data_IF_556864350612
#
_entry.id   IF_556864350612
#
_cell.length_a   1.000
_cell.length_b   1.000
_cell.length_c   1.000
_cell.angle_alpha   90.00
_cell.angle_beta   90.00
_cell.angle_gamma   90.00
#
_symmetry.space_group_name_H-M   'P 1'
#
loop_
_entity.id
_entity.type
_entity.pdbx_description
1 polymer ?
#
# COMPACT_ATOMS: atom_id res chain seq x y z
N UNK A 1 -18.26 -11.27 -24.98
CA UNK A 1 -19.94 -10.57 -24.28
C UNK A 1 -19.60 -10.12 -24.11
N UNK A 2 -20.54 -8.22 -24.37
CA UNK A 2 -20.17 -7.37 -23.56
C UNK A 2 -21.36 -7.25 -22.28
N UNK A 3 -20.65 -7.18 -20.71
CA UNK A 3 -22.02 -6.90 -19.78
C UNK A 3 -22.66 -5.77 -19.38
N UNK A 4 -23.98 -5.77 -19.75
CA UNK A 4 -24.34 -4.45 -19.39
C UNK A 4 -25.40 -4.24 -18.43
N UNK A 5 -25.73 -3.29 -17.77
CA UNK A 5 -26.05 -3.06 -16.58
C UNK A 5 -26.99 -1.45 -16.83
N UNK A 6 -28.25 -1.43 -15.90
CA UNK A 6 -28.62 -0.13 -15.67
C UNK A 6 -29.49 -0.08 -14.42
N UNK A 7 -29.01 0.99 -14.16
CA UNK A 7 -29.44 1.17 -12.53
C UNK A 7 -29.89 2.37 -12.85
N UNK A 8 -30.99 2.75 -11.87
CA UNK A 8 -32.31 4.20 -11.44
C UNK A 8 -31.69 5.08 -10.29
N UNK A 9 -31.35 5.88 -10.19
CA UNK A 9 -30.61 7.24 -9.14
C UNK A 9 -32.02 6.85 -7.93
N UNK A 10 -31.87 6.38 -6.86
CA UNK A 10 -32.56 6.83 -5.88
C UNK A 10 -32.62 8.18 -5.16
N UNK A 11 -33.79 8.54 -4.60
CA UNK A 11 -33.43 9.94 -3.59
C UNK A 11 -32.40 10.01 -2.53
N UNK A 12 -31.77 8.88 -2.06
CA UNK A 12 -30.61 9.04 -1.47
C UNK A 12 -29.72 9.03 -2.13
N UNK A 13 -29.16 8.95 -3.35
CA UNK A 13 -28.48 9.36 -3.88
C UNK A 13 -28.53 10.50 -5.04
N UNK A 14 -29.26 11.42 -4.74
CA UNK A 14 -29.39 12.78 -5.74
C UNK A 14 -28.03 13.26 -5.20
N UNK A 15 -27.82 14.47 -6.45
CA UNK A 15 -26.87 14.90 -6.32
C UNK A 15 -25.56 14.05 -6.01
N UNK A 16 -25.28 13.38 -5.95
CA UNK A 16 -24.21 11.94 -6.06
C UNK A 16 -23.38 12.36 -7.53
N UNK A 17 -22.05 11.97 -7.67
CA UNK A 17 -21.75 12.41 -8.83
C UNK A 17 -21.17 11.17 -9.46
N UNK A 18 -21.73 11.46 -11.24
CA UNK A 18 -21.58 9.83 -11.60
C UNK A 18 -20.18 8.90 -11.87
N UNK A 19 -19.39 9.38 -11.63
CA UNK A 19 -18.25 8.04 -11.55
C UNK A 19 -18.15 7.87 -9.64
N UNK A 20 -18.89 8.59 -9.14
CA UNK A 20 -18.62 7.81 -7.51
C UNK A 20 -20.23 7.24 -7.57
N UNK A 21 -21.45 7.33 -8.43
CA UNK A 21 -22.44 6.57 -8.60
C UNK A 21 -22.39 5.19 -9.04
N UNK A 22 -21.56 4.89 -10.03
CA UNK A 22 -21.01 3.58 -10.47
C UNK A 22 -19.93 3.04 -9.74
N UNK A 23 -18.91 4.06 -9.54
CA UNK A 23 -17.81 3.65 -8.20
C UNK A 23 -19.03 2.30 -6.88
N UNK A 24 -19.77 3.13 -6.89
CA UNK A 24 -20.96 2.71 -5.54
C UNK A 24 -21.49 1.01 -6.29
N UNK A 25 -21.87 1.34 -7.75
CA UNK A 25 -22.91 -0.11 -8.08
C UNK A 25 -22.19 -1.11 -8.88
N UNK A 26 -20.98 -0.41 -9.15
CA UNK A 26 -19.48 -1.49 -9.55
C UNK A 26 -18.63 -1.71 -8.78
N UNK A 27 -18.45 -2.27 -7.66
CA UNK A 27 -17.52 -2.15 -6.73
C UNK A 27 -16.03 -3.03 -7.22
N UNK A 28 -16.22 -3.62 -8.21
CA UNK A 28 -15.26 -4.51 -8.73
C UNK A 28 -14.63 -4.32 -9.67
N UNK A 29 -14.58 -2.98 -10.13
CA UNK A 29 -14.23 -1.78 -11.43
C UNK A 29 -13.39 -1.13 -10.13
N UNK A 30 -11.90 -0.92 -10.99
CA UNK A 30 -11.03 0.41 -10.80
C UNK A 30 -11.79 1.66 -10.80
N UNK A 31 -11.62 2.87 -10.27
CA UNK A 31 -11.95 3.81 -10.33
C UNK A 31 -11.61 4.87 -11.89
N UNK A 32 -10.23 4.18 -12.19
CA UNK A 32 -9.65 4.43 -13.55
C UNK A 32 -10.23 3.42 -14.41
N UNK A 33 -10.78 2.26 -14.55
CA UNK A 33 -11.60 1.45 -15.48
C UNK A 33 -12.68 2.11 -15.30
N UNK A 34 -13.87 2.83 -14.55
CA UNK A 34 -14.46 3.41 -14.35
C UNK A 34 -15.15 4.77 -15.12
N UNK A 35 -13.89 5.77 -14.83
CA UNK A 35 -13.14 6.66 -15.82
C UNK A 35 -12.72 6.28 -17.39
N UNK A 36 -11.96 5.60 -17.24
CA UNK A 36 -11.97 4.89 -18.68
C UNK A 36 -13.41 4.54 -19.26
N UNK A 37 -14.51 4.15 -18.87
CA UNK A 37 -15.54 3.54 -19.53
C UNK A 37 -15.98 4.90 -20.20
N UNK A 38 -16.42 5.77 -19.03
CA UNK A 38 -17.34 7.21 -19.53
C UNK A 38 -16.29 7.61 -20.21
N UNK A 39 -15.56 8.29 -20.57
CA UNK A 39 -14.41 8.64 -21.56
C UNK A 39 -14.17 8.34 -23.22
N UNK A 40 -14.81 6.71 -23.17
CA UNK A 40 -15.02 5.93 -24.09
C UNK A 40 -16.41 5.88 -24.22
N UNK A 41 -17.02 6.49 -23.67
CA UNK A 41 -18.72 6.65 -24.09
C UNK A 41 -19.30 5.79 -23.82
N UNK A 42 -18.99 4.75 -22.84
CA UNK A 42 -19.14 3.21 -23.03
C UNK A 42 -20.44 3.45 -21.88
N UNK A 43 -20.67 4.81 -21.04
CA UNK A 43 -21.39 4.70 -20.05
C UNK A 43 -23.03 5.95 -20.41
N UNK A 44 -23.77 6.09 -20.46
CA UNK A 44 -25.18 7.08 -20.60
C UNK A 44 -25.91 7.25 -19.61
N UNK A 45 -26.02 8.62 -19.61
CA UNK A 45 -27.27 8.93 -18.17
C UNK A 45 -28.57 9.47 -19.34
N UNK A 46 -29.85 8.48 -19.18
CA UNK A 46 -30.84 8.98 -19.79
C UNK A 46 -30.42 9.13 -21.51
N UNK A 47 -30.12 8.17 -21.48
CA UNK A 47 -29.49 7.66 -22.95
C UNK A 47 -28.52 8.75 -23.75
N UNK A 48 -28.00 9.67 -22.65
CA UNK A 48 -26.51 10.82 -23.28
C UNK A 48 -25.36 10.94 -22.84
N UNK A 49 -24.34 10.36 -23.76
CA UNK A 49 -23.31 10.89 -23.16
C UNK A 49 -23.06 11.64 -22.09
N UNK A 50 -21.98 11.12 -21.09
CA UNK A 50 -22.09 11.75 -19.48
C UNK A 50 -20.53 12.37 -19.33
N UNK A 51 -20.01 13.55 -18.43
CA UNK A 51 -18.94 13.53 -17.99
C UNK A 51 -18.60 12.68 -16.37
N UNK A 52 -17.57 11.93 -15.99
CA UNK A 52 -17.39 11.49 -14.75
C UNK A 52 -18.11 12.46 -13.58
N UNK A 53 -18.10 13.92 -13.87
CA UNK A 53 -17.72 14.95 -12.71
C UNK A 53 -19.67 15.32 -12.88
N UNK A 54 -20.50 14.63 -13.94
CA UNK A 54 -22.05 14.62 -14.05
C UNK A 54 -22.79 14.84 -12.21
N UNK A 55 -23.56 15.28 -11.58
CA UNK A 55 -24.36 15.12 -10.31
C UNK A 55 -25.62 14.54 -11.27
N UNK A 56 -26.08 13.91 -10.35
CA UNK A 56 -27.07 13.06 -11.28
C UNK A 56 -28.45 13.34 -9.66
N UNK A 57 -29.24 13.34 -10.95
CA UNK A 57 -30.60 13.68 -10.05
C UNK A 57 -31.14 12.77 -9.90
N UNK A 58 -32.49 12.22 -9.03
CA UNK A 58 -33.37 11.53 -8.69
C UNK A 58 -34.31 10.98 -10.42
N UNK A 59 -34.44 9.61 -10.09
CA UNK A 59 -34.99 9.26 -11.43
C UNK A 59 -33.74 8.69 -12.71
N UNK A 60 -33.05 9.89 -12.46
CA UNK A 60 -31.97 9.58 -13.57
C UNK A 60 -31.61 7.60 -13.99
N UNK A 61 -31.58 7.45 -14.91
CA UNK A 61 -31.21 5.99 -15.56
C UNK A 61 -29.76 5.88 -15.88
N UNK A 62 -29.08 5.67 -15.37
CA UNK A 62 -27.21 5.23 -16.09
C UNK A 62 -27.12 3.77 -16.45
N UNK A 63 -27.12 3.91 -17.95
CA UNK A 63 -26.61 2.81 -18.43
C UNK A 63 -24.92 2.41 -18.61
N UNK A 64 -24.37 1.80 -18.54
CA UNK A 64 -23.76 1.16 -18.73
C UNK A 64 -22.96 0.04 -19.57
N UNK A 65 -22.38 0.05 -20.86
CA UNK A 65 -21.77 -1.11 -21.70
C UNK A 65 -20.11 -1.40 -21.00
N UNK A 66 -20.19 -2.61 -20.57
CA UNK A 66 -18.30 -3.04 -20.06
C UNK A 66 -18.06 -4.22 -21.19
N UNK A 67 -16.90 -3.79 -21.75
CA UNK A 67 -16.25 -4.42 -22.68
C UNK A 67 -15.69 -5.94 -22.13
N UNK A 68 -16.11 -7.10 -22.51
CA UNK A 68 -15.35 -8.35 -22.52
C UNK A 68 -13.66 -7.84 -22.13
N UNK A 69 -13.25 -8.39 -21.24
CA UNK A 69 -11.91 -8.29 -20.55
C UNK A 69 -11.61 -7.04 -19.93
N UNK A 70 -12.71 -6.45 -19.64
CA UNK A 70 -12.60 -5.26 -18.35
C UNK A 70 -11.62 -5.99 -17.08
N UNK A 71 -11.04 -5.21 -16.65
CA UNK A 71 -10.13 -5.88 -15.42
C UNK A 71 -11.35 -5.28 -14.06
N UNK A 72 -11.57 -6.18 -13.83
CA UNK A 72 -12.34 -6.18 -12.38
C UNK A 72 -11.15 -7.24 -10.88
N UNK A 73 -11.53 -6.30 -9.94
CA UNK A 73 -11.30 -7.05 -8.60
C UNK A 73 -12.15 -7.96 -8.57
N UNK A 74 -11.53 -9.32 -8.11
CA UNK A 74 -12.46 -10.54 -7.97
C UNK A 74 -11.98 -10.66 -6.25
N UNK A 75 -12.81 -10.99 -5.78
CA UNK A 75 -12.56 -11.50 -3.95
C UNK A 75 -12.21 -13.17 -3.89
N UNK A 76 -11.07 -12.75 -3.15
CA UNK A 76 -10.40 -13.73 -2.67
C UNK A 76 -10.38 -14.21 -1.47
N UNK A 77 -10.52 -15.17 -0.61
CA UNK A 77 -9.99 -15.55 0.54
C UNK A 77 -8.64 -15.47 0.92
N UNK A 78 -7.94 -14.07 1.02
CA UNK A 78 -6.81 -13.86 1.70
C UNK A 78 -7.01 -13.51 2.99
N UNK A 79 -5.98 -14.29 3.97
CA UNK A 79 -5.94 -13.88 5.85
C UNK A 79 -5.37 -12.56 5.44
N UNK A 80 -6.31 -11.70 6.29
CA UNK A 80 -5.78 -10.07 6.50
C UNK A 80 -5.70 -10.02 8.14
N UNK A 81 -4.90 -9.73 8.25
CA UNK A 81 -4.89 -9.16 10.07
C UNK A 81 -5.02 -7.36 9.99
N UNK A 82 -6.72 -7.45 10.18
CA UNK A 82 -7.09 -6.30 10.94
C UNK A 82 -6.42 -6.02 12.10
N UNK A 83 -6.02 -4.58 11.77
CA UNK A 83 -5.26 -3.46 12.72
C UNK A 83 -6.66 -2.88 13.77
N UNK A 84 -7.34 -2.31 12.76
CA UNK A 84 -8.09 -1.20 13.31
C UNK A 84 -9.71 -1.36 12.36
N UNK A 85 -10.69 -1.49 12.65
CA UNK A 85 -11.97 -1.08 12.38
C UNK A 85 -13.23 -0.36 12.66
N UNK A 86 -13.70 0.95 12.20
CA UNK A 86 -14.77 1.60 12.41
C UNK A 86 -15.60 1.27 11.47
N UNK A 87 -17.00 2.27 11.19
CA UNK A 87 -17.59 2.11 10.28
C UNK A 87 -17.06 3.09 9.04
N UNK A 88 -16.07 4.07 9.01
CA UNK A 88 -15.95 4.38 7.55
C UNK A 88 -13.99 4.38 7.14
N UNK A 89 -13.67 3.38 8.23
CA UNK A 89 -11.87 3.09 7.97
C UNK A 89 -11.65 1.57 8.24
N UNK A 90 -10.70 1.23 7.58
CA UNK A 90 -10.28 -0.23 7.42
C UNK A 90 -9.01 0.12 7.81
N UNK A 91 -8.21 -0.79 8.45
CA UNK A 91 -6.62 -0.61 8.80
C UNK A 91 -6.05 -2.11 8.52
N UNK A 92 -5.25 -2.52 8.19
CA UNK A 92 -4.92 -3.68 8.29
C UNK A 92 -3.24 -3.71 7.79
N UNK A 93 -2.45 -5.05 8.58
CA UNK A 93 -1.59 -5.41 8.59
C UNK A 93 -1.26 -6.34 7.31
N UNK A 94 -0.74 -5.66 6.42
CA UNK A 94 -0.09 -6.14 4.77
C UNK A 94 0.95 -7.32 4.72
N UNK A 95 0.46 -8.45 4.69
CA UNK A 95 1.90 -9.31 4.47
C UNK A 95 2.79 -8.93 3.44
N UNK A 96 4.26 -9.46 3.86
CA UNK A 96 5.04 -9.45 2.24
C UNK A 96 4.42 -10.03 1.01
N UNK A 97 4.99 -9.92 -0.05
CA UNK A 97 4.86 -10.63 -1.02
C UNK A 97 3.27 -10.21 -1.71
N UNK A 98 2.65 -9.56 -0.97
CA UNK A 98 1.24 -9.99 -1.17
C UNK A 98 1.16 -8.30 -2.03
N UNK A 99 0.77 -7.92 -3.44
CA UNK A 99 0.68 -6.66 -4.24
C UNK A 99 -0.61 -6.34 -3.75
N UNK A 100 -0.86 -5.43 -3.85
CA UNK A 100 -2.12 -4.39 -3.72
C UNK A 100 -2.86 -4.41 -4.19
N UNK A 101 -2.79 -4.10 -6.02
CA UNK A 101 -3.78 -4.28 -7.04
C UNK A 101 -2.98 -4.91 -7.42
N UNK A 102 -3.94 -5.89 -8.74
CA UNK A 102 -3.17 -6.47 -9.87
C UNK A 102 -2.34 -5.60 -10.58
N UNK A 103 -0.84 -6.27 -10.67
CA UNK A 103 -0.28 -6.22 -11.75
C UNK A 103 -0.64 -6.45 -12.73
N UNK A 104 0.71 -5.89 -14.07
CA UNK A 104 0.17 -6.35 -15.67
C UNK A 104 0.23 -7.74 -15.58
N UNK A 105 -0.68 -8.78 -16.28
CA UNK A 105 -0.49 -10.03 -16.61
C UNK A 105 -0.85 -11.01 -15.17
N UNK A 106 -0.70 -10.53 -14.08
CA UNK A 106 -1.11 -11.27 -13.26
C UNK A 106 -2.58 -11.35 -12.79
N UNK A 107 -2.57 -12.54 -12.48
CA UNK A 107 -4.20 -12.91 -12.23
C UNK A 107 -4.25 -13.35 -10.41
N UNK A 108 -2.97 -12.97 -9.92
CA UNK A 108 -2.93 -13.72 -8.71
C UNK A 108 -3.85 -12.89 -7.48
N UNK A 109 -3.87 -13.64 -6.30
CA UNK A 109 -4.49 -13.34 -5.23
C UNK A 109 -4.08 -11.74 -4.53
N UNK A 110 -4.66 -10.23 -4.69
CA UNK A 110 -4.14 -9.44 -4.24
C UNK A 110 -5.02 -8.52 -2.54
N UNK A 111 -4.32 -7.65 -2.28
CA UNK A 111 -5.13 -7.31 -0.93
C UNK A 111 -6.10 -6.76 -1.15
N UNK A 112 -6.46 -5.92 -2.49
CA UNK A 112 -7.54 -5.42 -2.88
C UNK A 112 -8.59 -6.43 -2.86
N UNK A 113 -8.85 -7.89 -3.36
CA UNK A 113 -9.33 -9.08 -3.36
C UNK A 113 -9.63 -9.58 -2.13
N UNK A 114 -8.59 -9.72 -1.38
CA UNK A 114 -8.59 -9.84 0.38
C UNK A 114 -9.91 -9.15 1.12
N UNK A 115 -9.25 -7.63 0.47
CA UNK A 115 -10.10 -6.47 1.44
C UNK A 115 -11.71 -6.61 0.67
N UNK A 116 -11.68 -6.98 -0.45
CA UNK A 116 -13.50 -7.27 -1.08
C UNK A 116 -14.39 -8.13 -0.57
N UNK A 117 -13.77 -9.69 0.00
CA UNK A 117 -13.77 -10.71 0.32
C UNK A 117 -14.68 -10.48 1.98
N UNK A 118 -13.06 -9.51 2.28
CA UNK A 118 -13.65 -9.43 3.92
C UNK A 118 -14.76 -8.84 3.96
N UNK A 119 -15.00 -7.46 3.39
CA UNK A 119 -15.83 -6.30 3.62
C UNK A 119 -17.46 -6.77 3.29
N UNK A 120 -17.21 -7.79 2.54
CA UNK A 120 -18.57 -8.41 1.80
C UNK A 120 -18.69 -9.50 2.79
N UNK A 121 -18.30 -10.56 3.10
CA UNK A 121 -18.32 -11.77 4.47
C UNK A 121 -18.31 -11.85 5.66
N UNK A 122 -17.13 -11.04 5.74
CA UNK A 122 -16.17 -11.65 7.46
C UNK A 122 -16.66 -10.10 8.17
N UNK A 123 -16.57 -8.61 7.81
CA UNK A 123 -16.83 -8.01 8.77
C UNK A 123 -17.71 -7.52 9.44
N UNK A 124 -17.90 -7.83 10.53
CA UNK A 124 -18.89 -7.70 11.84
C UNK A 124 -19.46 -5.92 11.89
N UNK A 125 -18.80 -5.25 10.85
CA UNK A 125 -19.48 -3.56 10.65
C UNK A 125 -19.92 -3.55 9.38
N UNK A 126 -19.60 -4.23 8.29
CA UNK A 126 -19.31 -3.68 6.79
C UNK A 126 -20.45 -4.94 6.39
N UNK A 127 -20.13 -6.10 6.54
CA UNK A 127 -21.01 -7.40 6.32
C UNK A 127 -22.35 -7.20 5.31
N UNK A 128 -22.93 -7.50 4.66
CA UNK A 128 -24.04 -7.17 3.62
C UNK A 128 -24.53 -5.59 3.09
N UNK A 129 -23.59 -4.58 3.37
CA UNK A 129 -23.66 -3.44 3.32
C UNK A 129 -23.24 -3.00 2.10
N UNK A 130 -22.79 -3.64 1.05
CA UNK A 130 -22.49 -3.02 -0.49
C UNK A 130 -21.17 -2.45 -0.27
N UNK A 131 -20.19 -2.48 0.78
CA UNK A 131 -19.01 -1.35 1.41
C UNK A 131 -18.11 -1.83 0.58
N UNK A 132 -16.89 -1.24 -0.18
CA UNK A 132 -16.51 -1.73 -1.07
C UNK A 132 -14.75 -0.95 -0.28
N UNK A 133 -13.61 -1.59 -0.58
CA UNK A 133 -12.65 -0.87 0.06
C UNK A 133 -12.22 -0.30 -1.26
N UNK A 134 -11.60 1.26 -0.47
CA UNK A 134 -11.17 2.49 -1.53
C UNK A 134 -9.73 2.78 -0.84
N UNK A 135 -9.25 2.29 -1.36
CA UNK A 135 -7.04 2.77 -1.74
C UNK A 135 -6.95 4.12 -1.57
N UNK A 136 -6.41 4.85 -0.34
CA UNK A 136 -5.75 6.25 -0.44
C UNK A 136 -4.75 6.07 -0.41
N UNK A 137 -4.01 5.21 -0.30
CA UNK A 137 -2.60 5.19 -0.82
C UNK A 137 -2.12 3.32 -0.67
N UNK A 138 -0.84 3.13 -1.15
CA UNK A 138 -0.20 1.77 -1.18
C UNK A 138 0.62 1.61 -0.93
N UNK A 139 1.70 0.33 -0.79
CA UNK A 139 2.82 0.12 -0.19
C UNK A 139 3.34 -1.02 -1.39
N UNK A 140 4.33 -1.24 -1.58
CA UNK A 140 5.41 -1.94 -2.38
C UNK A 140 4.73 -3.59 -1.99
N UNK A 141 4.77 -4.60 -2.96
CA UNK A 141 4.77 -5.72 -2.77
C UNK A 141 4.75 -6.52 -1.70
N UNK A 142 6.52 -5.95 -1.67
CA UNK A 142 7.33 -7.19 -0.54
C UNK A 142 7.27 -5.90 0.51
N UNK A 143 6.79 -4.91 0.56
CA UNK A 143 7.01 -4.07 1.68
C UNK A 143 5.82 -4.35 2.81
N UNK A 144 6.03 -4.76 3.66
CA UNK A 144 5.09 -5.42 4.91
C UNK A 144 4.58 -4.17 5.93
N UNK A 145 2.98 -4.44 6.44
CA UNK A 145 2.72 -3.57 7.55
C UNK A 145 1.53 -2.64 7.75
N UNK A 146 1.25 -1.90 7.93
CA UNK A 146 -0.09 -0.79 8.31
C UNK A 146 -0.53 -0.48 7.08
N UNK A 147 -1.97 -0.53 6.38
CA UNK A 147 -2.17 0.17 4.85
C UNK A 147 -4.17 0.66 5.73
N UNK A 148 -3.61 1.52 5.26
CA UNK A 148 -5.07 2.42 5.40
C UNK A 148 -5.93 2.22 3.91
N UNK A 149 -7.32 2.07 4.70
CA UNK A 149 -8.63 1.83 3.64
C UNK A 149 -10.00 2.63 3.97
N UNK A 150 -10.14 3.05 2.72
CA UNK A 150 -11.36 4.08 3.14
C UNK A 150 -12.66 3.12 2.54
N UNK A 151 -13.50 3.32 3.84
CA UNK A 151 -14.70 2.03 3.66
C UNK A 151 -16.21 2.79 2.36
N UNK A 152 -15.81 4.40 2.49
CA UNK A 152 -17.08 4.85 2.01
C UNK A 152 -16.20 6.05 1.66
N UNK A 153 -16.88 7.17 0.75
CA UNK A 153 -16.49 8.03 -0.66
C UNK A 153 -15.98 8.90 0.20
N UNK A 154 -16.98 9.42 1.82
CA UNK A 154 -16.65 10.78 2.72
C UNK A 154 -15.11 10.37 3.21
N UNK A 155 -15.02 8.85 3.60
CA UNK A 155 -13.61 8.66 4.07
C UNK A 155 -12.71 8.61 3.29
N UNK A 156 -12.67 8.18 1.75
CA UNK A 156 -11.76 8.38 0.89
C UNK A 156 -11.50 9.56 0.68
N UNK A 157 -12.23 10.88 -0.10
CA UNK A 157 -11.79 12.43 0.44
C UNK A 157 -11.32 12.62 1.52
N UNK A 158 -11.48 12.83 2.67
CA UNK A 158 -10.79 12.70 3.46
C UNK A 158 -9.93 12.53 3.71
N UNK A 159 -9.17 11.39 4.26
CA UNK A 159 -7.83 10.34 3.59
C UNK A 159 -7.23 11.02 2.65
N UNK A 160 -7.53 10.81 1.56
CA UNK A 160 -6.83 11.34 0.46
C UNK A 160 -6.48 12.40 0.29
N UNK A 161 -7.35 13.53 0.61
CA UNK A 161 -6.71 15.03 1.25
C UNK A 161 -6.05 15.71 1.74
N UNK A 162 -6.14 14.53 3.32
CA UNK A 162 -4.87 14.30 4.25
C UNK A 162 -3.33 13.77 3.40
N UNK A 163 -3.23 12.74 2.64
CA UNK A 163 -2.47 12.27 1.66
C UNK A 163 -1.44 13.18 0.86
N UNK A 164 -2.11 13.69 0.26
CA UNK A 164 -2.20 15.12 -0.54
C UNK A 164 -1.45 16.60 0.32
N UNK A 165 -2.07 16.57 1.14
CA UNK A 165 -1.91 17.58 2.14
C UNK A 165 -0.76 17.75 2.79
N UNK A 166 -0.26 15.77 2.96
CA UNK A 166 1.02 15.68 3.80
C UNK A 166 1.19 16.04 4.98
N UNK A 167 -0.24 15.33 5.44
CA UNK A 167 -0.79 15.80 6.99
C UNK A 167 -0.35 14.00 7.64
N UNK A 168 -0.45 13.23 7.29
CA UNK A 168 -0.39 11.70 7.60
C UNK A 168 1.08 11.46 7.94
N UNK A 169 1.10 10.73 9.36
CA UNK A 169 2.23 10.70 9.35
C UNK A 169 2.63 9.10 9.19
N UNK A 170 3.93 8.49 8.72
CA UNK A 170 4.16 7.56 8.65
C UNK A 170 5.49 7.40 9.09
N UNK A 171 5.62 6.28 9.39
CA UNK A 171 6.56 5.68 10.17
C UNK A 171 7.17 4.42 9.58
N UNK A 172 8.35 3.88 9.05
CA UNK A 172 8.43 2.72 8.90
C UNK A 172 9.57 1.85 9.53
N UNK A 173 10.18 0.82 9.66
CA UNK A 173 11.09 0.42 10.10
C UNK A 173 12.10 -0.06 9.09
N UNK A 174 13.37 -0.12 8.77
CA UNK A 174 14.00 -0.56 7.81
C UNK A 174 15.64 -0.77 8.57
N UNK A 175 16.00 -1.95 7.96
CA UNK A 175 16.97 -2.36 8.45
C UNK A 175 18.38 -2.19 7.17
N UNK A 176 19.10 -1.74 7.27
CA UNK A 176 20.18 -1.43 5.77
C UNK A 176 21.54 -1.78 6.21
N UNK A 177 22.39 -1.88 4.70
CA UNK A 177 23.62 -2.46 4.68
C UNK A 177 24.62 -0.96 5.73
N UNK A 178 25.55 -1.64 6.18
CA UNK A 178 26.81 -0.54 7.21
C UNK A 178 26.42 0.27 7.84
N UNK A 179 26.85 0.84 8.35
CA UNK A 179 27.36 1.93 9.19
C UNK A 179 26.83 2.87 9.08
N UNK A 180 25.59 3.75 9.46
CA UNK A 180 25.16 5.12 9.19
C UNK A 180 25.40 5.95 10.20
N UNK A 181 26.38 7.03 9.92
CA UNK A 181 27.07 7.56 10.69
C UNK A 181 26.55 8.57 11.84
N UNK A 182 25.02 9.39 10.80
CA UNK A 182 24.21 10.57 11.19
C UNK A 182 23.19 10.04 12.11
N UNK A 183 23.16 10.33 13.04
CA UNK A 183 21.79 9.96 14.55
C UNK A 183 20.66 10.25 13.27
N UNK A 184 20.47 11.48 12.35
CA UNK A 184 19.03 11.55 11.70
C UNK A 184 19.43 12.35 10.42
N UNK A 185 18.78 12.52 9.79
CA UNK A 185 19.32 12.76 8.48
C UNK A 185 18.00 12.93 7.29
N UNK A 186 17.68 14.31 6.55
CA UNK A 186 16.21 14.49 5.29
C UNK A 186 17.13 14.08 4.38
N UNK A 187 17.07 12.79 3.53
CA UNK A 187 16.80 12.41 1.94
C UNK A 187 16.05 13.48 1.35
N UNK A 188 16.33 14.60 0.76
CA UNK A 188 16.11 15.29 -0.21
C UNK A 188 16.11 14.90 -1.77
N UNK A 189 16.30 14.08 -3.04
CA UNK A 189 16.72 13.59 -3.94
C UNK A 189 15.45 13.44 -4.92
N UNK A 190 14.90 14.11 -6.11
CA UNK A 190 13.71 14.10 -6.69
C UNK A 190 13.97 12.75 -7.43
N UNK A 191 12.86 11.93 -7.56
CA UNK A 191 13.16 10.82 -8.02
C UNK A 191 11.86 10.66 -9.55
N UNK A 192 12.67 9.92 -10.21
CA UNK A 192 12.33 9.73 -11.75
C UNK A 192 12.04 7.93 -12.11
N UNK A 193 11.12 7.96 -13.13
CA UNK A 193 10.83 6.42 -13.20
C UNK A 193 11.76 6.17 -14.79
N UNK A 194 12.24 5.15 -14.87
CA UNK A 194 13.47 5.15 -15.94
C UNK A 194 12.85 4.44 -17.03
N UNK A 195 13.03 4.19 -18.32
CA UNK A 195 12.05 3.43 -19.11
C UNK A 195 12.01 1.98 -18.26
N UNK A 196 13.00 1.09 -18.13
CA UNK A 196 12.95 -0.17 -17.76
C UNK A 196 11.44 -0.03 -16.32
N UNK A 197 10.88 0.54 -15.62
CA UNK A 197 10.44 0.87 -14.75
C UNK A 197 10.93 0.85 -13.16
N UNK A 198 12.15 1.19 -13.13
CA UNK A 198 13.10 1.15 -12.17
C UNK A 198 13.33 2.48 -11.02
N UNK A 199 12.85 3.19 -10.52
CA UNK A 199 13.17 4.35 -9.70
C UNK A 199 14.41 4.69 -9.47
N UNK A 200 15.00 6.47 -9.76
CA UNK A 200 16.28 6.67 -9.84
C UNK A 200 16.25 8.06 -9.41
N UNK A 201 17.41 8.63 -8.30
CA UNK A 201 17.57 9.94 -8.14
C UNK A 201 17.72 10.64 -9.77
N UNK A 202 16.71 12.18 -9.85
CA UNK A 202 16.91 13.02 -10.82
C UNK A 202 16.70 14.39 -10.68
N UNK A 203 17.45 15.20 -11.00
CA UNK A 203 17.16 16.59 -10.81
C UNK A 203 15.76 16.71 -11.85
N UNK A 204 15.28 16.16 -12.83
CA UNK A 204 14.12 16.31 -13.82
C UNK A 204 12.86 15.22 -12.69
N UNK A 205 12.99 14.55 -11.47
CA UNK A 205 12.19 13.90 -11.18
C UNK A 205 11.49 14.80 -10.26
N UNK A 206 10.44 14.26 -9.59
CA UNK A 206 9.01 14.66 -8.72
C UNK A 206 9.91 14.46 -7.47
N UNK A 207 9.79 15.84 -6.84
CA UNK A 207 9.65 15.77 -5.31
C UNK A 207 10.06 14.51 -4.85
N UNK A 208 10.98 14.01 -3.80
CA UNK A 208 10.68 13.22 -2.71
C UNK A 208 11.52 13.44 -1.38
N UNK A 209 11.21 13.45 -0.46
CA UNK A 209 11.47 13.86 0.58
C UNK A 209 11.75 12.48 2.02
N UNK A 210 12.32 12.11 1.97
CA UNK A 210 12.32 10.98 3.44
C UNK A 210 13.38 11.56 4.67
N UNK A 211 12.86 11.19 5.88
CA UNK A 211 13.41 11.62 6.95
C UNK A 211 13.86 9.97 7.51
N UNK A 212 15.16 10.09 8.19
CA UNK A 212 15.66 8.77 8.62
C UNK A 212 16.44 9.49 10.70
N UNK A 213 15.78 8.66 11.20
CA UNK A 213 16.19 8.58 12.82
C UNK A 213 17.41 6.67 12.97
N UNK A 214 18.43 7.14 13.74
CA UNK A 214 18.85 5.39 13.55
C UNK A 214 17.85 5.38 15.14
N UNK A 215 17.72 4.01 15.20
CA UNK A 215 17.17 3.05 16.01
C UNK A 215 18.19 2.24 16.69
N UNK A 216 19.26 1.37 16.44
CA UNK A 216 20.17 0.62 16.78
C UNK A 216 21.24 0.66 15.57
N UNK A 217 22.41 0.31 15.93
CA UNK A 217 23.72 0.09 15.30
C UNK A 217 24.06 -1.29 15.31
N UNK A 218 24.30 -2.00 14.35
CA UNK A 218 25.21 -3.16 14.43
C UNK A 218 26.75 -3.49 13.57
N UNK A 219 27.27 -4.38 13.86
CA UNK A 219 28.71 -4.19 12.54
C UNK A 219 28.31 -4.72 11.79
N UNK A 220 28.31 -4.03 10.63
CA UNK A 220 27.88 -4.33 9.37
C UNK A 220 26.32 -3.89 8.88
N UNK A 221 25.58 -3.06 9.79
CA UNK A 221 24.08 -2.87 9.63
C UNK A 221 23.72 -1.59 10.91
N UNK A 222 22.48 -1.23 10.27
CA UNK A 222 22.00 -0.33 10.78
C UNK A 222 20.46 -0.24 10.46
N UNK A 223 19.95 -0.27 11.75
CA UNK A 223 18.24 -0.29 11.85
C UNK A 223 18.09 0.91 12.00
N UNK A 224 16.88 1.51 11.12
CA UNK A 224 16.42 2.88 11.24
C UNK A 224 14.82 3.08 11.13
N UNK A 225 14.96 4.10 11.57
CA UNK A 225 12.88 4.96 11.48
C UNK A 225 13.41 5.64 10.68
N UNK A 226 11.75 4.82 9.88
CA UNK A 226 12.05 5.89 8.61
C UNK A 226 10.80 7.17 8.37
N UNK A 227 10.73 8.35 8.19
CA UNK A 227 9.59 8.56 7.74
C UNK A 227 9.51 9.76 6.42
N UNK A 228 8.79 9.12 5.42
CA UNK A 228 8.86 9.65 4.35
C UNK A 228 7.65 10.90 4.30
N UNK A 229 8.55 11.90 4.03
CA UNK A 229 7.34 13.29 3.66
C UNK A 229 6.41 13.38 2.52
N UNK A 230 6.80 12.52 1.62
CA UNK A 230 5.99 12.41 0.31
C UNK A 230 5.93 10.85 0.01
N UNK A 231 5.21 10.55 -1.29
CA UNK A 231 5.00 8.63 -1.30
C UNK A 231 5.14 8.44 -2.55
N UNK A 232 6.19 8.48 -3.33
CA UNK A 232 6.72 7.75 -4.59
C UNK A 232 7.28 6.86 -4.30
N UNK A 233 6.82 6.16 -5.39
CA UNK A 233 7.09 4.54 -6.25
C UNK A 233 8.76 4.23 -5.62
N UNK A 234 8.82 3.11 -5.03
CA UNK A 234 10.12 2.76 -4.22
C UNK A 234 11.21 4.03 -3.26
N UNK A 235 10.59 5.11 -2.88
CA UNK A 235 10.81 5.86 -2.92
C UNK A 235 12.12 5.70 -1.49
N UNK A 236 11.44 5.19 -0.47
CA UNK A 236 12.54 4.58 0.85
C UNK A 236 13.68 3.93 0.22
N UNK A 237 13.25 3.21 -0.71
CA UNK A 237 14.56 2.36 -1.22
C UNK A 237 15.20 2.64 -1.83
N UNK A 238 15.19 3.90 -2.71
CA UNK A 238 16.20 4.23 -3.93
C UNK A 238 16.58 5.66 -3.07
N UNK A 239 16.14 6.12 -1.66
CA UNK A 239 16.96 7.10 -1.15
C UNK A 239 17.97 6.52 -0.39
N UNK A 240 17.57 5.52 0.46
CA UNK A 240 18.78 4.95 1.13
C UNK A 240 20.09 4.33 0.48
N UNK A 241 19.60 3.89 -0.58
CA UNK A 241 20.79 3.49 -1.55
C UNK A 241 21.64 4.31 -1.94
N UNK A 242 20.75 5.65 -2.37
CA UNK A 242 21.79 7.04 -2.71
C UNK A 242 22.55 7.20 -1.61
N UNK A 243 22.28 6.91 -0.76
CA UNK A 243 23.11 7.85 0.28
C UNK A 243 24.21 6.69 0.91
N UNK A 244 24.36 5.74 0.04
CA UNK A 244 25.35 4.45 0.15
C UNK A 244 24.90 3.08 1.61
N UNK A 245 23.40 3.32 2.00
CA UNK A 245 22.89 2.51 2.39
C UNK A 245 21.99 1.72 2.37
N UNK A 246 21.31 0.77 1.77
CA UNK A 246 20.42 -0.27 0.95
C UNK A 246 19.97 -0.74 1.83
N UNK A 247 18.37 -0.93 1.77
CA UNK A 247 18.19 -2.37 2.36
C UNK A 247 19.01 -3.27 2.59
N UNK A 248 19.18 -4.18 3.60
CA UNK A 248 20.04 -5.28 3.31
C UNK A 248 19.27 -6.22 2.28
N UNK A 249 18.05 -6.47 2.55
CA UNK A 249 17.64 -7.15 1.47
C UNK A 249 16.52 -6.50 0.58
N UNK A 250 16.76 -5.97 -0.46
CA UNK A 250 15.94 -5.84 -1.41
C UNK A 250 16.05 -6.12 -2.88
N UNK A 251 15.51 -6.52 -3.48
CA UNK A 251 16.05 -7.21 -5.07
C UNK A 251 15.84 -6.58 -5.98
N UNK A 252 15.48 -5.21 -6.04
CA UNK A 252 15.81 -4.34 -6.78
C UNK A 252 17.00 -3.32 -6.91
N UNK A 253 17.38 -3.00 -5.79
CA UNK A 253 17.84 -1.76 -5.13
C UNK A 253 19.43 -2.31 -4.62
N UNK A 254 19.06 -3.52 -3.85
CA UNK A 254 19.94 -4.39 -2.93
C UNK A 254 20.71 -5.39 -3.39
N UNK A 255 21.96 -5.96 -2.94
CA UNK A 255 22.87 -6.41 -3.06
C UNK A 255 22.86 -8.17 -2.37
N UNK A 256 21.56 -8.19 -1.63
CA UNK A 256 21.28 -9.53 -0.96
C UNK A 256 20.28 -10.46 -1.21
N UNK A 257 19.78 -11.68 -1.70
CA UNK A 257 18.31 -12.04 -1.30
C UNK A 257 17.88 -12.41 0.08
N UNK A 258 18.88 -12.74 1.03
CA UNK A 258 18.78 -13.17 2.10
C UNK A 258 19.72 -13.07 3.02
N UNK A 259 19.27 -13.41 4.42
CA UNK A 259 20.51 -13.63 5.31
C UNK A 259 20.54 -14.41 6.18
N UNK A 260 21.44 -15.06 6.71
CA UNK A 260 21.71 -16.19 7.23
C UNK A 260 22.18 -16.22 8.36
N UNK A 261 22.16 -17.89 9.50
CA UNK A 261 22.75 -17.35 10.44
C UNK A 261 24.62 -17.36 10.48
N UNK A 262 24.60 -18.15 9.46
CA UNK A 262 26.42 -18.34 9.16
C UNK A 262 26.93 -17.17 8.46
N UNK A 263 26.27 -16.01 8.01
CA UNK A 263 26.83 -14.74 8.36
C UNK A 263 27.09 -13.98 8.83
N UNK A 264 25.93 -13.98 9.82
CA UNK A 264 26.11 -13.47 11.16
C UNK A 264 26.99 -13.72 12.20
N UNK A 265 27.14 -15.26 12.45
CA UNK A 265 28.10 -15.79 13.72
C UNK A 265 28.90 -16.31 12.82
N UNK A 266 30.19 -15.72 13.62
CA UNK A 266 31.81 -16.08 13.20
C UNK A 266 31.99 -18.16 12.94
N UNK A 267 31.25 -18.71 14.06
CA UNK A 267 31.48 -19.68 14.71
C UNK A 267 30.06 -20.53 14.18
N UNK A 268 29.95 -20.32 13.75
CA UNK A 268 28.53 -20.88 12.99
C UNK A 268 29.00 -22.58 12.07
N UNK A 269 28.46 -23.72 12.42
CA UNK A 269 28.91 -25.35 11.93
C UNK A 269 27.70 -25.62 11.54
N UNK A 270 26.90 -25.80 10.55
CA UNK A 270 26.20 -26.53 9.71
C UNK A 270 25.52 -27.85 10.46
N UNK A 271 24.43 -28.06 10.36
CA UNK A 271 23.99 -29.58 11.57
C UNK A 271 24.30 -30.13 9.55
N UNK A 272 25.19 -31.92 10.09
CA UNK A 272 25.33 -32.78 9.17
C UNK A 272 24.25 -33.04 8.43
N UNK A 273 24.51 -32.71 7.00
CA UNK A 273 22.78 -33.14 6.30
C UNK A 273 21.72 -31.98 6.55
N UNK A 274 21.70 -31.02 6.70
CA UNK A 274 20.82 -30.19 6.77
C UNK A 274 21.01 -28.66 5.69
N UNK A 275 20.13 -28.16 5.16
CA UNK A 275 20.49 -27.27 4.34
C UNK A 275 20.00 -26.32 5.16
N UNK A 276 21.06 -24.97 5.41
CA UNK A 276 20.38 -23.68 6.34
C UNK A 276 19.67 -23.01 5.67
N UNK A 277 18.25 -22.97 6.28
CA UNK A 277 17.58 -22.03 5.94
C UNK A 277 17.64 -20.36 6.78
N UNK A 278 17.45 -19.33 5.28
CA UNK A 278 17.39 -18.16 5.37
C UNK A 278 16.43 -17.44 7.39
N UNK A 279 17.46 -16.68 7.97
CA UNK A 279 16.96 -16.03 8.91
C UNK A 279 15.44 -15.15 8.04
N UNK A 280 15.53 -14.41 7.46
CA UNK A 280 14.60 -13.35 6.73
C UNK A 280 15.34 -13.38 5.18
N UNK A 281 14.48 -13.69 4.11
CA UNK A 281 14.61 -13.10 2.63
C UNK A 281 13.31 -12.72 1.60
N UNK A 282 12.93 -11.68 2.88
CA UNK A 282 12.28 -11.02 1.56
C UNK A 282 12.57 -9.38 2.28
N UNK A 283 12.12 -8.23 1.42
CA UNK A 283 12.65 -6.85 1.69
C UNK A 283 12.62 -6.45 3.08
N UNK A 284 13.49 -5.87 3.62
CA UNK A 284 13.27 -5.17 5.05
C UNK A 284 13.11 -4.35 5.33
N UNK A 285 11.71 -3.93 5.12
CA UNK A 285 11.09 -2.60 4.86
C UNK A 285 9.61 -3.26 5.55
N UNK A 286 9.28 -2.21 6.73
CA UNK A 286 8.18 -2.55 7.28
C UNK A 286 6.92 -1.01 7.66
N UNK A 287 6.47 -1.17 7.08
CA UNK A 287 5.32 -0.21 7.59
C UNK A 287 4.43 0.05 8.87
N UNK A 288 5.85 0.76 9.96
CA UNK A 288 5.06 0.20 11.23
C UNK A 288 4.12 1.23 12.06
N UNK A 289 3.69 2.09 11.65
CA UNK A 289 2.98 3.32 12.06
C UNK A 289 2.41 4.10 11.27
N UNK A 290 1.24 4.76 11.37
CA UNK A 290 0.52 5.81 10.73
C UNK A 290 -0.22 6.56 11.48
N UNK A 291 -0.46 7.58 11.54
CA UNK A 291 -1.07 8.66 12.28
C UNK A 291 -1.84 9.63 11.17
N UNK A 292 -3.09 9.44 11.65
CA UNK A 292 -4.03 10.40 11.09
C UNK A 292 -5.49 10.69 11.27
N UNK A 293 -6.49 11.80 10.87
CA UNK A 293 -7.50 11.35 11.27
C UNK A 293 -8.60 10.80 10.48
N UNK A 294 -9.47 10.09 10.68
CA UNK A 294 -10.58 9.51 10.15
C UNK A 294 -11.44 9.53 9.38
N UNK A 295 -12.49 10.99 10.19
CA UNK A 295 -12.93 12.00 9.75
C UNK A 295 -13.09 13.65 10.05
N UNK A 296 -13.12 14.67 9.64
CA UNK A 296 -13.13 15.78 10.07
C UNK A 296 -13.30 15.94 11.70
N UNK A 297 -12.69 16.45 12.49
CA UNK A 297 -13.36 16.66 14.43
C UNK A 297 -13.26 15.49 14.60
N UNK A 298 -13.19 14.52 14.85
CA UNK A 298 -12.77 13.11 15.04
C UNK A 298 -11.22 13.00 15.99
N UNK A 299 -10.00 13.78 15.52
CA UNK A 299 -9.13 13.57 16.03
C UNK A 299 -8.17 13.02 15.49
N UNK A 300 -6.62 12.83 15.34
CA UNK A 300 -5.80 12.18 15.20
C UNK A 300 -5.81 10.84 16.15
N UNK A 301 -5.53 9.76 15.11
CA UNK A 301 -5.36 8.58 16.03
C UNK A 301 -4.26 8.00 15.06
N UNK A 302 -3.70 7.03 16.19
CA UNK A 302 -2.41 6.11 15.57
C UNK A 302 -2.84 4.52 15.59
N UNK A 303 -1.93 4.23 14.14
CA UNK A 303 -2.40 2.46 13.95
C UNK A 303 -1.08 2.32 14.14
N UNK A 304 -0.77 0.91 14.40
CA UNK A 304 0.48 0.40 14.51
C UNK A 304 0.61 -1.25 14.21
N UNK A 305 1.14 -1.28 12.97
CA UNK A 305 1.63 -2.97 12.79
C UNK A 305 2.51 -3.68 13.55
N UNK A 306 2.62 -4.53 14.39
CA UNK A 306 3.73 -5.52 14.78
C UNK A 306 4.46 -5.63 14.26
N UNK A 307 5.86 -5.54 14.73
CA UNK A 307 6.97 -6.20 13.54
C UNK A 307 6.87 -7.50 13.08
N UNK A 308 7.20 -7.84 12.08
CA UNK A 308 7.09 -9.05 11.27
C UNK A 308 8.08 -10.11 12.16
N UNK A 309 7.28 -11.14 12.13
CA UNK A 309 8.38 -12.16 13.08
C UNK A 309 9.50 -12.64 12.06
N UNK A 310 10.21 -12.54 11.20
CA UNK A 310 11.22 -12.55 10.63
C UNK A 310 12.18 -11.61 10.45
N UNK A 311 11.75 -10.38 10.60
CA UNK A 311 12.02 -9.03 10.98
C UNK A 311 12.49 -9.06 12.48
N UNK A 312 11.84 -8.65 13.46
CA UNK A 312 12.25 -9.14 14.81
C UNK A 312 12.74 -10.28 15.14
N UNK A 313 12.97 -11.50 14.47
CA UNK A 313 13.82 -12.67 14.54
C UNK A 313 15.42 -11.98 14.36
N UNK A 314 15.26 -11.25 12.94
CA UNK A 314 16.46 -11.48 12.40
C UNK A 314 17.35 -10.11 13.59
N UNK A 315 16.60 -9.17 14.29
CA UNK A 315 17.15 -7.89 15.18
C UNK A 315 17.61 -8.73 16.34
N UNK A 316 17.05 -9.80 16.64
CA UNK A 316 17.06 -10.08 17.84
C UNK A 316 18.60 -10.78 17.65
N UNK A 317 19.19 -11.79 16.61
CA UNK A 317 19.77 -12.12 16.03
C UNK A 317 21.16 -11.33 15.93
N UNK A 318 20.59 -10.44 15.18
CA UNK A 318 21.82 -9.01 15.07
C UNK A 318 22.57 -8.54 16.65
N UNK A 319 21.45 -8.57 17.72
CA UNK A 319 21.91 -7.85 18.59
C UNK A 319 22.71 -9.05 19.42
N UNK A 320 22.45 -10.43 19.23
CA UNK A 320 23.24 -11.65 19.78
C UNK A 320 24.93 -11.77 19.07
N UNK A 321 25.21 -11.55 17.90
CA UNK A 321 25.89 -12.08 16.76
C UNK A 321 26.95 -10.73 16.18
N UNK A 322 26.05 -9.24 16.68
CA UNK A 322 26.86 -8.09 15.70
C UNK A 322 26.88 -6.96 16.50
N UNK A 323 26.36 -6.98 17.56
CA UNK A 323 26.45 -6.25 19.32
C UNK A 323 25.99 -5.09 18.15
N UNK A 324 26.03 -4.01 19.77
CA UNK A 324 25.73 -2.48 18.95
C UNK A 324 26.99 -2.33 19.35
N UNK A 325 27.12 -1.43 18.00
CA UNK A 325 28.08 -0.98 17.12
C UNK A 325 28.59 0.57 17.50
#
# INVERSE_FOLDING_TARGET
MSESHSFIVSQSLEGIRLLEFLATKLPLYSINTLKGLIEKGSVSVNTKRASAGLALGEGDEVAVSIPEGARRYEPHPVPLEVLFEDGHVLAVNKPTGLAVIPERGEIEATLIGGLLHYLQNLSPLSRGKGLRPRLVHRLDKDTSGVLLVAKDPEAERHLSGQFEGRVIEKEYVALVDGRVEREEATINLPLEETTRGKMRPSPRGKEAVTQYKIQERFNGFTLLKVMPKTGRTHQIRVHLKAIGHPLSIDPLYGNRSAIFLSSLKADYKPKKGQTETPIISRLTLHAHKITFEPLPGVGKMTVEAPMAEDMDRLIRVLRKYKGSG
#
